data_IF_701191111248
#
_entry.id   IF_701191111248
#
_cell.length_a   1.000
_cell.length_b   1.000
_cell.length_c   1.000
_cell.angle_alpha   90.00
_cell.angle_beta   90.00
_cell.angle_gamma   90.00
#
_symmetry.space_group_name_H-M   'P 1'
#
loop_
_entity.id
_entity.type
_entity.pdbx_description
1 polymer ?
#
# COMPACT_ATOMS: atom_id res chain seq x y z
N UNK A 1 2.37 -7.83 -9.16
CA UNK A 1 1.00 -6.95 -9.32
C UNK A 1 0.85 -6.39 -8.12
N UNK A 2 0.53 -6.18 -7.26
CA UNK A 2 -0.37 -5.70 -5.84
C UNK A 2 -1.35 -6.46 -5.52
N UNK A 3 -0.98 -7.20 -4.63
CA UNK A 3 -3.17 -7.90 -4.07
C UNK A 3 -3.09 -7.06 -2.78
N UNK A 4 -4.40 -6.15 -3.11
CA UNK A 4 -5.08 -5.91 -2.41
C UNK A 4 -5.83 -6.67 -1.24
N UNK A 5 -6.24 -7.83 -1.33
CA UNK A 5 -6.53 -8.66 -0.12
C UNK A 5 -5.40 -9.11 0.54
N UNK A 6 -4.51 -9.24 0.79
CA UNK A 6 -2.71 -9.27 1.20
C UNK A 6 -3.08 -8.46 2.27
N UNK A 7 -2.50 -8.72 3.87
CA UNK A 7 -2.28 -8.33 4.76
C UNK A 7 -1.23 -7.02 4.41
N UNK A 8 -1.28 -5.81 5.22
CA UNK A 8 -0.31 -5.32 4.60
C UNK A 8 0.93 -4.91 5.31
N UNK A 9 1.18 -5.83 6.64
CA UNK A 9 2.71 -6.52 7.17
C UNK A 9 3.68 -7.01 5.83
N UNK A 10 2.80 -8.22 5.65
CA UNK A 10 3.27 -9.13 4.17
C UNK A 10 3.53 -8.11 2.98
N UNK A 11 2.80 -7.09 2.93
CA UNK A 11 3.09 -6.76 1.64
C UNK A 11 4.41 -6.00 1.48
N UNK A 12 4.01 -4.75 2.60
CA UNK A 12 5.08 -3.69 2.83
C UNK A 12 6.71 -4.96 2.59
N UNK A 13 6.51 -5.79 3.38
CA UNK A 13 8.08 -6.49 3.39
C UNK A 13 8.27 -7.11 1.80
N UNK A 14 7.06 -7.05 0.90
CA UNK A 14 7.76 -7.28 -0.32
C UNK A 14 7.35 -5.92 -1.25
N UNK A 15 7.25 -5.22 -1.03
CA UNK A 15 6.66 -3.52 -1.66
C UNK A 15 7.27 -2.56 -0.82
N UNK A 16 8.15 -1.87 -0.34
CA UNK A 16 8.10 -1.28 0.64
C UNK A 16 8.05 0.42 0.35
N UNK A 17 7.51 0.63 -0.93
CA UNK A 17 7.39 1.24 -1.74
C UNK A 17 6.11 1.60 -1.66
N UNK A 18 5.15 0.60 -1.59
CA UNK A 18 3.81 0.66 -1.11
C UNK A 18 3.39 1.51 0.25
N UNK A 19 4.07 1.09 1.37
CA UNK A 19 4.42 1.81 2.76
C UNK A 19 4.51 3.47 2.10
N UNK A 20 5.25 3.97 1.44
CA UNK A 20 5.32 5.44 0.98
C UNK A 20 4.22 6.03 0.34
N UNK A 21 4.06 4.95 -0.69
CA UNK A 21 2.75 5.87 -1.48
C UNK A 21 1.57 6.49 -0.53
N UNK A 22 1.21 5.42 0.57
CA UNK A 22 0.71 5.43 1.63
C UNK A 22 0.60 6.89 2.29
N UNK A 23 1.82 6.68 2.74
CA UNK A 23 2.52 7.97 3.74
C UNK A 23 2.16 9.10 3.11
N UNK A 24 2.42 9.30 1.86
CA UNK A 24 2.66 10.50 0.86
C UNK A 24 0.57 10.67 1.03
N UNK A 25 0.07 9.90 0.78
CA UNK A 25 -1.42 10.82 1.13
C UNK A 25 -1.80 10.22 2.40
N UNK A 26 -1.22 10.62 3.78
CA UNK A 26 -1.21 11.11 4.97
C UNK A 26 -1.71 9.59 5.69
N UNK A 27 -1.20 8.15 5.12
CA UNK A 27 -1.58 7.57 5.74
C UNK A 27 -0.70 6.57 6.07
N UNK A 28 -0.45 6.69 7.51
CA UNK A 28 0.79 6.19 8.44
C UNK A 28 0.18 4.47 8.63
N UNK A 29 0.13 3.92 8.02
CA UNK A 29 -0.61 2.45 8.50
C UNK A 29 0.92 1.77 8.44
N UNK A 30 1.93 1.78 8.49
CA UNK A 30 2.86 1.13 9.31
C UNK A 30 3.21 1.58 10.83
N UNK A 31 2.64 2.44 11.51
CA UNK A 31 2.78 2.58 12.60
C UNK A 31 1.51 2.24 13.13
N UNK A 32 0.17 1.85 12.25
CA UNK A 32 -0.57 1.50 13.11
C UNK A 32 -1.15 0.02 13.68
N UNK A 33 -1.51 -0.20 14.93
CA UNK A 33 -1.50 -1.10 15.59
C UNK A 33 -2.02 -2.44 14.87
N UNK A 34 -3.43 -1.80 13.89
CA UNK A 34 -4.00 -3.00 12.78
C UNK A 34 -2.90 -2.88 11.51
N UNK A 35 -1.74 -3.05 11.17
CA UNK A 35 -1.21 -2.83 10.17
C UNK A 35 -1.00 -4.48 9.71
N UNK A 36 -0.82 -5.71 10.83
CA UNK A 36 -0.82 -7.20 10.83
C UNK A 36 -2.04 -7.39 10.24
N UNK A 37 -3.28 -6.71 10.17
CA UNK A 37 -4.43 -7.28 10.84
C UNK A 37 -5.05 -6.53 9.32
N UNK A 38 -4.99 -5.50 8.73
CA UNK A 38 -5.98 -4.56 7.74
C UNK A 38 -4.98 -5.21 6.29
N UNK A 39 -5.86 -4.93 5.47
CA UNK A 39 -5.51 -5.09 3.95
C UNK A 39 -5.74 -3.70 2.97
N UNK A 40 -5.02 -3.79 2.14
CA UNK A 40 -4.97 -2.20 1.41
C UNK A 40 -6.59 -2.25 0.89
N UNK A 41 -7.01 -2.73 0.53
CA UNK A 41 -8.89 -2.91 0.38
C UNK A 41 -9.65 -2.35 2.00
N UNK A 42 -9.29 -2.80 2.81
CA UNK A 42 -9.61 -2.14 4.07
C UNK A 42 -8.95 -0.35 4.02
N UNK A 43 -8.40 -0.58 3.84
CA UNK A 43 -7.91 1.05 4.00
C UNK A 43 -8.30 1.61 2.77
N UNK A 44 -8.46 1.59 1.65
CA UNK A 44 -8.76 2.30 0.78
C UNK A 44 -10.30 2.70 1.18
N UNK A 45 -11.42 1.87 1.69
CA UNK A 45 -12.18 1.49 2.19
C UNK A 45 -11.98 2.16 3.56
N UNK A 46 -11.52 2.43 4.27
CA UNK A 46 -11.61 3.32 5.43
C UNK A 46 -11.30 4.53 5.34
N UNK A 47 -10.70 5.21 4.52
CA UNK A 47 -9.95 6.40 3.94
C UNK A 47 -10.62 6.97 3.26
N UNK A 48 -11.71 6.01 2.47
CA UNK A 48 -12.32 7.00 1.12
C UNK A 48 -11.40 6.69 -0.18
N UNK A 49 -10.74 6.19 -0.32
CA UNK A 49 -9.46 6.62 -1.62
C UNK A 49 -9.99 5.50 -2.63
N UNK A 50 -9.66 6.51 -3.82
CA UNK A 50 -9.60 5.91 -4.75
C UNK A 50 -8.51 4.57 -5.00
N UNK A 51 -8.87 3.36 -4.72
CA UNK A 51 -7.88 2.23 -4.74
C UNK A 51 -7.41 1.92 -5.95
N UNK A 52 -7.58 1.94 -7.11
CA UNK A 52 -7.58 1.79 -8.15
C UNK A 52 -6.81 2.77 -9.09
N UNK A 53 -6.43 4.21 -8.54
CA UNK A 53 -5.77 4.79 -8.62
C UNK A 53 -4.02 5.26 -7.82
N UNK A 54 -4.42 4.48 -6.52
CA UNK A 54 -3.88 4.47 -5.90
C UNK A 54 -2.60 3.02 -6.05
N UNK A 55 -3.20 1.81 -6.59
CA UNK A 55 -2.81 0.77 -7.12
C UNK A 55 -1.70 0.76 -7.85
N UNK A 56 -2.30 1.85 -9.17
CA UNK A 56 -1.38 2.20 -10.43
C UNK A 56 -0.49 2.91 -10.02
N UNK A 57 -0.03 4.13 -9.08
CA UNK A 57 0.91 4.58 -8.72
C UNK A 57 1.79 3.71 -7.65
N UNK A 58 1.33 2.78 -7.07
CA UNK A 58 2.39 1.28 -5.99
C UNK A 58 3.03 0.86 -7.65
N UNK A 59 2.25 0.62 -8.14
CA UNK A 59 2.76 -0.48 -9.32
C UNK A 59 4.14 0.36 -9.85
N UNK A 60 3.83 1.47 -9.97
CA UNK A 60 4.35 2.36 -11.39
C UNK A 60 5.59 2.69 -10.29
N UNK A 61 5.80 3.12 -8.85
CA UNK A 61 6.81 3.10 -8.09
C UNK A 61 7.77 2.01 -7.88
N UNK A 62 6.75 0.93 -7.90
CA UNK A 62 7.26 -0.37 -7.54
C UNK A 62 8.29 -0.94 -8.93
N UNK A 63 8.01 -0.77 -10.08
CA UNK A 63 8.81 -0.85 -11.39
C UNK A 63 9.52 0.14 -11.80
N UNK A 64 9.47 1.54 -11.31
CA UNK A 64 10.33 2.44 -11.22
C UNK A 64 11.74 2.19 -10.48
N UNK A 65 11.53 1.43 -9.82
CA UNK A 65 13.35 0.91 -8.49
C UNK A 65 13.60 -0.57 -9.46
N UNK A 66 12.71 -1.15 -9.88
CA UNK A 66 13.11 -2.75 -10.54
C UNK A 66 14.11 -2.16 -11.92
N UNK A 67 13.85 -1.04 -12.53
CA UNK A 67 14.81 -0.64 -13.54
C UNK A 67 15.95 -0.07 -12.97
N UNK A 68 17.06 -0.99 -13.64
CA UNK A 68 18.58 -0.63 -13.56
C UNK A 68 18.92 1.06 -13.84
#
# INVERSE_FOLDING_TARGET
MIDRHRKLDALFQDFPEAREVLREHGINCAECIAVSMDTLADVFRMYNLDGAALEREMTARIQARTRP
#
